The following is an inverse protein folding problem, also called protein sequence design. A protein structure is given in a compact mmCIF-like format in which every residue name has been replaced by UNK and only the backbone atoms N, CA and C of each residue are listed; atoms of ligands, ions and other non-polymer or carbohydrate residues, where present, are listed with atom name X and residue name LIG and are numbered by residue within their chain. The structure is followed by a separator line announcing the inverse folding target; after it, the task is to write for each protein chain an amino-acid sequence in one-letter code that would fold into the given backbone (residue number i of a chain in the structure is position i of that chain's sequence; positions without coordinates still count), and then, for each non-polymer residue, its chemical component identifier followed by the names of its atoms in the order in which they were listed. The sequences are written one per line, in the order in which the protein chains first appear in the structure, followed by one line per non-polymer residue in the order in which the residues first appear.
data_IF_834698094305
#
_entry.id   IF_834698094305
#
_cell.length_a   1.000
_cell.length_b   1.000
_cell.length_c   1.000
_cell.angle_alpha   90.00
_cell.angle_beta   90.00
_cell.angle_gamma   90.00
#
_symmetry.space_group_name_H-M   'P 1'
#
loop_
_entity.id
_entity.type
_entity.pdbx_description
1 polymer ?
#
# COMPACT_ATOMS: atom_id res chain seq x y z
N UNK A 1 -20.16 20.47 10.58
CA UNK A 1 -20.57 19.46 8.95
C UNK A 1 -19.44 19.63 7.74
N UNK A 2 -19.11 20.90 7.64
CA UNK A 2 -17.92 20.76 6.57
C UNK A 2 -16.90 19.92 6.76
N UNK A 3 -15.83 19.37 7.90
CA UNK A 3 -15.18 18.67 8.14
C UNK A 3 -15.54 16.95 7.47
N UNK A 4 -16.44 16.62 7.73
CA UNK A 4 -16.68 15.31 7.82
C UNK A 4 -16.73 14.58 6.38
N UNK A 5 -17.59 15.35 5.37
CA UNK A 5 -17.75 15.94 3.62
C UNK A 5 -15.90 16.14 3.00
N UNK A 6 -15.21 16.65 3.79
CA UNK A 6 -14.03 17.16 3.28
C UNK A 6 -13.34 16.09 3.31
N UNK A 7 -13.07 15.03 4.96
CA UNK A 7 -12.36 13.72 4.98
C UNK A 7 -12.88 13.18 4.25
N UNK A 8 -14.40 12.62 4.02
CA UNK A 8 -14.84 11.41 3.33
C UNK A 8 -14.19 11.60 1.82
N UNK A 9 -14.29 12.70 0.96
CA UNK A 9 -13.61 13.17 -0.48
C UNK A 9 -12.50 12.90 -0.38
N UNK A 10 -11.40 13.26 0.89
CA UNK A 10 -9.73 13.01 0.58
C UNK A 10 -9.55 11.43 0.62
N UNK A 11 -10.21 10.57 1.33
CA UNK A 11 -10.43 9.10 1.24
C UNK A 11 -10.90 8.72 -0.01
N UNK A 12 -11.63 9.34 -0.28
CA UNK A 12 -12.18 8.63 -1.83
C UNK A 12 -11.25 8.69 -2.76
N UNK A 13 -10.69 9.67 -2.84
CA UNK A 13 -9.65 10.35 -4.02
C UNK A 13 -8.39 9.32 -3.79
N UNK A 14 -7.97 9.61 -2.05
CA UNK A 14 -7.44 8.62 -2.10
C UNK A 14 -6.85 7.07 -2.71
N UNK A 15 -8.44 6.29 -2.05
CA UNK A 15 -8.27 4.73 -2.88
C UNK A 15 -8.50 4.97 -4.48
N UNK A 16 -9.08 5.99 -4.98
CA UNK A 16 -8.82 6.11 -6.06
C UNK A 16 -7.34 5.90 -6.99
N UNK A 17 -6.58 6.91 -6.89
CA UNK A 17 -5.24 6.93 -7.07
C UNK A 17 -4.21 5.90 -6.75
N UNK A 18 -4.63 5.15 -5.59
CA UNK A 18 -3.75 4.14 -5.04
C UNK A 18 -4.70 2.47 -5.97
N UNK A 19 -5.38 2.85 -5.97
CA UNK A 19 -6.28 1.67 -7.40
C UNK A 19 -5.32 2.38 -8.60
N UNK A 20 -5.44 2.99 -9.22
CA UNK A 20 -5.05 3.46 -10.32
C UNK A 20 -3.46 3.11 -10.67
N UNK A 21 -2.50 2.83 -9.60
CA UNK A 21 -1.59 2.70 -9.36
C UNK A 21 -0.95 1.13 -9.25
N UNK A 22 -1.76 0.30 -8.72
CA UNK A 22 -2.10 -0.99 -8.95
C UNK A 22 -2.30 -1.27 -10.64
N UNK A 23 -3.16 -0.57 -11.26
CA UNK A 23 -3.79 -1.13 -12.58
C UNK A 23 -2.59 -0.70 -13.09
N UNK A 24 -1.96 0.26 -12.64
CA UNK A 24 -0.77 0.32 -13.42
C UNK A 24 0.41 -0.44 -13.64
N UNK A 25 0.68 -0.91 -12.03
CA UNK A 25 1.41 -2.38 -11.86
C UNK A 25 1.24 -3.52 -12.53
N UNK A 26 -0.63 -4.28 -12.60
CA UNK A 26 -0.39 -4.83 -12.62
C UNK A 26 -0.76 -4.88 -14.46
N UNK A 27 -0.85 -3.33 -15.13
CA UNK A 27 -1.19 -3.81 -16.24
C UNK A 27 0.54 -3.78 -17.08
N UNK A 28 1.37 -3.36 -16.68
CA UNK A 28 2.90 -3.41 -17.26
C UNK A 28 3.29 -4.69 -16.91
N UNK A 29 3.05 -5.42 -15.89
CA UNK A 29 3.17 -6.52 -15.84
C UNK A 29 2.70 -7.78 -16.14
N UNK A 30 1.44 -7.44 -16.75
CA UNK A 30 0.76 -8.24 -17.32
C UNK A 30 1.47 -8.16 -19.05
N UNK A 31 1.67 -7.03 -19.47
CA UNK A 31 2.23 -7.19 -20.81
C UNK A 31 3.36 -7.95 -21.03
N UNK A 32 4.36 -7.16 -19.90
CA UNK A 32 5.32 -8.31 -19.65
C UNK A 32 5.53 -9.77 -19.82
N UNK A 33 4.66 -10.14 -19.10
CA UNK A 33 3.74 -11.54 -19.17
C UNK A 33 3.80 -11.98 -20.39
N UNK A 34 2.90 -11.30 -21.27
CA UNK A 34 2.82 -11.79 -22.66
C UNK A 34 3.56 -11.50 -23.47
N UNK A 35 5.11 -10.98 -23.16
CA UNK A 35 5.62 -10.26 -24.31
C UNK A 35 5.78 -9.22 -25.12
N UNK A 36 4.30 -8.36 -24.52
CA UNK A 36 3.88 -7.36 -25.69
C UNK A 36 4.36 -6.12 -25.21
N UNK A 37 5.42 -6.08 -24.28
CA UNK A 37 6.58 -5.11 -23.72
C UNK A 37 6.21 -4.90 -21.98
N UNK A 38 6.04 -3.52 -21.71
CA UNK A 38 5.82 -3.44 -20.23
C UNK A 38 6.82 -3.72 -19.38
N UNK A 39 7.20 -4.11 -18.22
CA UNK A 39 8.01 -3.99 -16.92
C UNK A 39 7.29 -4.68 -16.25
N UNK A 40 8.16 -5.45 -15.32
CA UNK A 40 8.02 -6.10 -13.88
C UNK A 40 8.35 -5.31 -12.80
N UNK A 41 8.71 -3.97 -12.84
CA UNK A 41 8.45 -2.88 -11.67
C UNK A 41 7.91 -2.80 -10.69
N UNK A 42 8.33 -2.57 -10.06
CA UNK A 42 7.24 -1.78 -8.84
C UNK A 42 6.46 -0.91 -8.88
N UNK A 43 5.65 -0.35 -8.06
CA UNK A 43 4.81 0.95 -8.02
C UNK A 43 5.74 2.16 -8.72
N UNK A 44 7.12 2.66 -8.26
CA UNK A 44 7.84 3.79 -8.57
C UNK A 44 8.13 3.69 -10.01
N UNK A 45 9.00 2.26 -10.45
CA UNK A 45 8.83 2.42 -11.85
C UNK A 45 7.35 2.62 -12.95
N UNK A 46 6.37 1.60 -12.59
CA UNK A 46 5.22 2.31 -13.07
C UNK A 46 4.81 3.42 -13.06
N UNK A 47 5.07 4.76 -11.83
CA UNK A 47 5.03 5.54 -11.94
C UNK A 47 6.04 6.32 -12.79
N UNK A 48 7.24 6.24 -13.36
CA UNK A 48 8.44 6.13 -14.49
C UNK A 48 7.77 6.45 -15.41
N UNK A 49 7.23 5.23 -15.55
CA UNK A 49 6.79 4.63 -17.22
C UNK A 49 5.53 5.94 -18.01
N UNK A 50 5.05 6.21 -17.05
CA UNK A 50 3.88 7.61 -17.26
C UNK A 50 4.93 9.02 -17.72
N UNK A 51 5.99 9.10 -17.64
CA UNK A 51 6.65 10.42 -18.19
C UNK A 51 7.08 10.21 -19.71
N UNK A 52 6.78 9.06 -20.29
CA UNK A 52 6.89 8.66 -21.77
C UNK A 52 5.56 8.90 -22.37
N UNK A 53 4.51 9.09 -21.76
CA UNK A 53 3.38 9.10 -22.10
C UNK A 53 2.72 10.71 -22.29
N UNK A 54 1.70 10.93 -22.94
CA UNK A 54 1.24 12.13 -23.25
C UNK A 54 0.38 12.77 -22.46
N UNK A 55 1.11 13.75 -22.16
CA UNK A 55 0.51 14.36 -20.47
C UNK A 55 0.57 13.73 -19.35
N UNK A 56 1.79 13.19 -19.43
CA UNK A 56 2.53 12.13 -18.67
C UNK A 56 2.60 12.71 -17.15
N UNK A 57 3.39 14.33 -16.72
CA UNK A 57 3.46 14.72 -15.92
C UNK A 57 2.43 15.46 -15.18
N UNK A 58 1.09 15.24 -15.96
CA UNK A 58 -0.48 15.77 -15.12
C UNK A 58 -0.40 15.03 -14.64
N UNK A 59 -0.84 13.79 -15.21
CA UNK A 59 -1.03 12.60 -14.55
C UNK A 59 -0.40 11.86 -13.67
N UNK A 60 0.87 12.30 -13.44
CA UNK A 60 1.87 12.24 -12.06
C UNK A 60 1.99 13.44 -10.91
N UNK A 61 1.10 14.72 -11.27
CA UNK A 61 0.96 15.42 -10.59
C UNK A 61 -0.78 14.83 -9.85
N UNK A 62 -1.58 14.70 -10.70
CA UNK A 62 -2.75 14.27 -10.02
C UNK A 62 -2.30 12.87 -9.28
N UNK A 63 -1.82 12.05 -9.37
CA UNK A 63 -1.75 10.94 -8.59
C UNK A 63 -1.18 11.33 -7.31
N UNK A 64 -0.05 11.84 -7.76
CA UNK A 64 0.62 12.57 -6.26
C UNK A 64 -0.32 13.25 -5.53
N UNK A 65 -1.30 13.97 -5.68
CA UNK A 65 -2.39 14.74 -4.57
C UNK A 65 -2.90 13.49 -4.34
N UNK A 66 -3.50 12.41 -5.20
CA UNK A 66 -4.39 11.50 -4.89
C UNK A 66 -3.81 10.02 -3.75
N UNK A 67 -2.24 10.10 -3.82
CA UNK A 67 -1.07 9.50 -2.97
C UNK A 67 -1.27 10.14 -1.59
N UNK A 68 -0.84 11.34 -1.80
CA UNK A 68 -0.88 12.30 -0.86
C UNK A 68 -2.38 12.07 0.38
N UNK A 69 -3.16 12.20 0.07
CA UNK A 69 -4.82 12.28 0.29
C UNK A 69 -4.84 10.87 0.81
N UNK A 70 -4.56 9.96 0.26
CA UNK A 70 -4.68 8.74 0.95
C UNK A 70 -3.53 8.46 2.21
N UNK A 71 -2.55 9.22 2.46
CA UNK A 71 -1.70 8.70 3.04
C UNK A 71 -2.01 9.60 4.52
N UNK A 72 -2.43 10.96 4.63
CA UNK A 72 -3.24 11.36 5.36
C UNK A 72 -4.58 10.82 6.01
N UNK A 73 -5.01 9.78 5.15
CA UNK A 73 -6.60 8.99 5.77
C UNK A 73 -6.00 8.25 6.23
N UNK A 74 -4.74 7.29 6.25
CA UNK A 74 -4.08 6.51 6.45
C UNK A 74 -3.50 6.70 8.29
N UNK A 75 -3.67 7.91 8.15
CA UNK A 75 -3.13 8.46 9.42
C UNK A 75 -3.89 9.10 10.19
N UNK A 76 -4.99 9.42 9.73
CA UNK A 76 -6.28 9.68 10.17
C UNK A 76 -6.63 8.98 10.98
N UNK A 77 -7.00 7.39 10.15
CA UNK A 77 -7.63 6.01 10.42
C UNK A 77 -7.06 5.36 11.59
N UNK A 78 -5.83 5.96 11.73
CA UNK A 78 -4.77 5.23 12.47
C UNK A 78 -5.05 6.16 14.17
N UNK A 79 -5.22 7.47 14.17
CA UNK A 79 -5.35 8.23 15.24
C UNK A 79 -6.80 8.36 15.60
N UNK A 80 -8.00 8.39 15.07
CA UNK A 80 -9.00 8.39 15.51
C UNK A 80 -9.40 7.00 15.36
N UNK A 81 -8.92 5.98 15.38
CA UNK A 81 -9.56 4.77 15.38
C UNK A 81 -10.96 4.43 14.37
N UNK A 82 -10.92 4.94 13.03
CA UNK A 82 -12.04 5.30 12.46
C UNK A 82 -12.71 3.86 12.06
N UNK A 83 -11.86 2.95 11.50
CA UNK A 83 -12.08 1.53 11.73
C UNK A 83 -12.37 0.76 12.96
N UNK A 84 -12.93 1.59 13.86
CA UNK A 84 -13.42 0.92 15.48
C UNK A 84 -12.53 -0.29 15.73
N UNK A 85 -11.12 -0.38 16.14
CA UNK A 85 -10.58 -1.46 16.22
C UNK A 85 -10.27 -1.36 17.71
N UNK A 86 -10.47 -0.43 18.44
CA UNK A 86 -10.39 -0.16 19.69
C UNK A 86 -8.56 0.13 20.22
N UNK A 87 -8.51 0.02 21.77
CA UNK A 87 -7.04 -0.16 22.16
C UNK A 87 -6.78 -1.93 22.28
N UNK A 88 -7.17 -2.91 22.15
CA UNK A 88 -6.46 -4.08 22.00
C UNK A 88 -5.25 -4.22 21.74
N UNK A 89 -4.13 -5.24 21.81
CA UNK A 89 -3.27 -5.11 21.12
C UNK A 89 -3.32 -5.81 19.58
N UNK A 90 -4.58 -6.68 18.93
CA UNK A 90 -4.58 -6.86 18.15
C UNK A 90 -5.21 -5.42 17.09
N UNK A 91 -5.91 -4.51 17.53
CA UNK A 91 -6.52 -2.95 16.98
C UNK A 91 -4.97 -2.64 17.47
N UNK A 92 -4.32 -2.15 18.27
CA UNK A 92 -3.22 -1.20 18.20
C UNK A 92 -1.76 -1.96 16.64
N UNK A 93 -1.80 -3.46 16.68
CA UNK A 93 -1.08 -3.59 15.74
C UNK A 93 -1.83 -3.53 14.56
N UNK A 94 -2.98 -3.15 14.09
CA UNK A 94 -3.61 -2.28 12.63
C UNK A 94 -3.62 -1.30 12.61
N UNK A 95 -3.77 -0.12 13.80
CA UNK A 95 -3.54 1.10 13.63
C UNK A 95 -1.89 1.53 13.27
N UNK A 96 -0.94 0.23 13.79
CA UNK A 96 0.59 0.59 13.92
C UNK A 96 0.73 0.33 12.05
N UNK A 97 0.20 -0.51 11.69
CA UNK A 97 0.17 -1.10 10.32
C UNK A 97 -0.27 -0.02 9.10
N UNK A 98 -1.63 1.11 9.76
CA UNK A 98 -2.07 2.14 9.07
C UNK A 98 -1.04 3.05 8.93
N UNK A 99 -0.04 3.42 9.95
CA UNK A 99 0.32 4.29 10.43
C UNK A 99 2.18 4.10 9.23
N UNK A 100 2.26 2.75 9.15
CA UNK A 100 3.17 2.51 8.09
C UNK A 100 2.94 2.51 6.76
N UNK A 101 1.69 1.82 6.35
CA UNK A 101 1.35 2.50 5.32
C UNK A 101 1.39 4.05 4.56
N UNK A 102 0.93 4.91 5.92
CA UNK A 102 0.47 6.62 5.29
C UNK A 102 1.92 6.43 4.87
N UNK A 103 3.06 6.26 6.02
CA UNK A 103 4.06 6.47 5.20
C UNK A 103 4.89 6.03 4.29
N UNK A 104 4.51 4.92 3.83
CA UNK A 104 4.64 4.34 2.74
C UNK A 104 3.86 5.68 1.14
N UNK A 105 3.00 5.74 1.48
CA UNK A 105 2.22 6.39 0.17
C UNK A 105 2.76 7.78 0.27
N UNK A 106 3.20 8.38 1.78
CA UNK A 106 3.88 9.18 1.39
C UNK A 106 4.80 9.45 0.59
N UNK A 107 5.67 8.85 0.88
CA UNK A 107 7.03 8.76 -0.03
C UNK A 107 6.83 8.51 -1.52
N UNK A 108 5.72 7.39 -1.65
CA UNK A 108 5.11 7.49 -3.21
C UNK A 108 4.94 8.77 -3.95
N UNK A 109 3.83 9.10 -3.24
CA UNK A 109 3.64 10.73 -3.68
C UNK A 109 4.44 11.56 -3.68
N UNK A 110 5.42 11.83 -2.66
CA UNK A 110 6.74 12.59 -2.81
C UNK A 110 7.49 12.42 -4.35
N UNK A 111 7.65 11.16 -4.39
CA UNK A 111 8.08 10.33 -5.96
C UNK A 111 7.70 10.80 -6.91
N UNK A 112 6.50 10.48 -6.74
CA UNK A 112 5.54 10.94 -7.86
C UNK A 112 5.53 12.77 -8.23
N UNK A 113 5.07 13.87 -7.23
CA UNK A 113 5.63 14.94 -7.62
C UNK A 113 7.09 15.44 -7.77
N UNK A 114 8.21 14.60 -7.61
CA UNK A 114 9.23 14.24 -8.04
C UNK A 114 9.75 14.35 -9.69
N UNK A 115 8.85 13.05 -10.17
CA UNK A 115 9.10 13.00 -11.23
C UNK A 115 7.60 13.97 -12.03
N UNK A 116 6.82 14.11 -11.91
CA UNK A 116 5.75 15.38 -12.14
C UNK A 116 6.45 16.98 -12.83
N UNK A 117 7.30 16.98 -11.25
CA UNK A 117 8.00 18.63 -11.31
C UNK A 117 9.29 18.75 -11.77
N UNK A 118 10.35 17.46 -12.07
CA UNK A 118 11.31 17.08 -12.61
C UNK A 118 12.07 17.30 -11.43
N UNK A 119 12.59 17.53 -10.27
CA UNK A 119 13.17 17.07 -9.12
C UNK A 119 13.58 16.13 -8.98
N UNK A 120 12.78 14.91 -9.16
CA UNK A 120 13.45 13.41 -8.58
C UNK A 120 14.44 13.00 -10.09
N UNK A 121 15.13 13.65 -11.05
CA UNK A 121 15.72 12.97 -12.72
C UNK A 121 16.98 12.92 -11.51
N UNK A 122 17.61 13.66 -10.46
CA UNK A 122 18.88 13.62 -10.19
C UNK A 122 19.17 12.68 -9.22
N UNK A 123 20.12 11.18 -9.33
CA UNK A 123 20.57 10.60 -8.74
C UNK A 123 20.89 10.96 -7.08
N UNK A 124 18.99 11.71 -6.35
CA UNK A 124 20.05 12.00 -4.82
C UNK A 124 18.76 10.85 -4.30
N UNK A 125 19.31 10.48 -2.92
CA UNK A 125 18.98 8.81 -2.28
C UNK A 125 17.33 8.89 -1.80
N UNK A 126 16.37 8.70 -3.18
CA UNK A 126 15.11 8.52 -2.76
C UNK A 126 14.78 8.31 -4.03
N UNK A 127 15.42 8.04 -5.58
CA UNK A 127 14.82 8.02 -7.03
C UNK A 127 14.85 6.49 -7.48
N UNK A 128 15.10 5.56 -6.36
CA UNK A 128 15.84 4.07 -6.81
C UNK A 128 14.59 3.68 -7.53
N UNK A 129 14.48 2.52 -7.93
CA UNK A 129 13.52 1.27 -7.83
C UNK A 129 12.54 0.57 -6.84
N UNK A 130 11.79 0.68 -6.65
CA UNK A 130 11.07 0.23 -5.29
C UNK A 130 12.30 -0.95 -4.67
N UNK A 131 12.98 -1.79 -5.32
CA UNK A 131 13.91 -2.52 -4.77
C UNK A 131 15.18 -1.50 -4.17
N UNK A 132 15.52 -0.67 -4.59
CA UNK A 132 16.39 0.28 -4.37
C UNK A 132 16.03 0.31 -2.89
N UNK A 133 14.61 1.19 -2.55
CA UNK A 133 14.11 1.26 -1.49
C UNK A 133 13.86 0.44 -0.23
N UNK A 134 13.56 -0.57 -0.51
CA UNK A 134 13.87 -1.76 -0.09
C UNK A 134 15.24 -2.30 0.81
N UNK A 135 16.19 -2.09 -0.37
CA UNK A 135 17.93 -2.78 0.20
C UNK A 135 18.48 -1.43 0.89
N UNK A 136 18.18 -0.01 0.70
CA UNK A 136 18.34 1.09 1.47
C UNK A 136 18.04 0.71 2.96
N UNK A 137 16.85 0.34 2.91
CA UNK A 137 16.35 0.65 4.28
C UNK A 137 16.77 -0.67 4.94
N UNK A 138 16.57 -1.89 4.19
CA UNK A 138 17.52 -2.76 5.18
C UNK A 138 19.21 -2.62 5.47
N UNK A 139 19.56 -1.93 4.69
CA UNK A 139 21.17 -2.01 4.49
C UNK A 139 20.87 -1.02 6.40
N UNK A 140 19.90 0.05 6.28
CA UNK A 140 19.96 0.92 7.35
C UNK A 140 19.91 -0.01 8.69
N UNK A 141 18.70 -0.83 8.62
CA UNK A 141 18.18 -1.69 10.11
C UNK A 141 19.32 -2.92 9.99
N UNK A 142 20.46 -3.14 8.80
CA UNK A 142 21.47 -4.11 9.37
C UNK A 142 22.56 -3.78 9.93
N UNK A 143 22.78 -2.13 10.18
CA UNK A 143 23.70 -1.83 10.55
C UNK A 143 23.31 -1.33 11.60
N UNK A 144 21.96 -1.63 12.57
CA UNK A 144 21.93 -1.37 13.78
C UNK A 144 22.08 -2.35 14.79
N UNK A 145 22.16 -2.64 16.31
CA UNK A 145 22.19 -3.29 17.08
C UNK A 145 21.13 -4.29 17.05
N UNK A 146 21.53 -5.84 16.55
CA UNK A 146 20.61 -7.02 16.25
C UNK A 146 20.00 -6.64 14.68
N UNK A 147 20.34 -6.05 14.12
CA UNK A 147 19.34 -5.66 12.94
C UNK A 147 19.05 -6.92 12.20
N UNK A 148 20.13 -7.84 12.19
CA UNK A 148 19.47 -8.85 11.38
C UNK A 148 18.10 -9.66 12.00
N UNK A 149 18.26 -9.39 12.90
CA UNK A 149 17.10 -10.03 14.04
C UNK A 149 15.39 -9.31 13.76
N UNK A 150 16.02 -7.85 13.41
CA UNK A 150 15.12 -7.18 13.46
C UNK A 150 14.24 -7.05 11.90
N UNK A 151 15.51 -7.16 10.95
CA UNK A 151 14.76 -7.68 9.32
C UNK A 151 14.19 -8.77 9.19
N UNK A 152 14.94 -10.07 9.86
CA UNK A 152 14.12 -11.19 10.27
C UNK A 152 12.43 -11.18 10.37
N UNK A 153 12.32 -10.39 11.68
CA UNK A 153 11.29 -10.16 12.14
C UNK A 153 10.25 -9.15 11.15
N UNK A 154 10.80 -7.89 10.70
CA UNK A 154 10.02 -7.35 9.93
C UNK A 154 9.60 -8.38 8.34
N UNK A 155 10.22 -9.32 8.07
CA UNK A 155 10.41 -10.20 6.93
C UNK A 155 8.55 -11.25 7.38
N UNK A 156 9.09 -11.60 8.58
CA UNK A 156 7.98 -12.76 9.45
C UNK A 156 6.79 -11.94 9.46
N UNK A 157 6.68 -10.46 9.67
CA UNK A 157 5.06 -9.39 9.81
C UNK A 157 4.56 -9.10 8.69
N UNK A 158 5.55 -8.91 7.56
CA UNK A 158 5.19 -8.52 5.95
C UNK A 158 4.11 -10.12 5.63
N UNK A 159 4.89 -11.16 5.78
CA UNK A 159 4.78 -12.45 5.28
C UNK A 159 2.89 -13.05 6.31
N UNK A 160 3.26 -12.27 7.20
CA UNK A 160 2.06 -12.51 8.03
C UNK A 160 0.49 -11.59 7.43
N UNK A 161 1.25 -10.30 7.17
CA UNK A 161 0.37 -9.95 6.21
C UNK A 161 0.07 -10.52 5.22
N UNK A 162 0.74 -10.89 4.46
CA UNK A 162 0.72 -11.94 3.10
C UNK A 162 -0.63 -13.15 3.32
N UNK A 163 -0.30 -13.73 4.34
CA UNK A 163 -1.04 -14.29 5.10
C UNK A 163 -2.83 -14.38 5.20
N UNK A 164 -2.65 -12.65 5.78
CA UNK A 164 -3.75 -11.99 6.47
C UNK A 164 -4.44 -11.76 5.21
N UNK A 165 -3.48 -11.64 4.07
CA UNK A 165 -4.79 -10.95 2.85
C UNK A 165 -5.57 -12.61 2.08
N UNK A 166 -4.61 -13.53 2.04
CA UNK A 166 -4.90 -14.70 1.21
C UNK A 166 -6.35 -15.09 2.32
N UNK A 167 -6.43 -15.17 3.57
CA UNK A 167 -7.14 -15.34 4.62
C UNK A 167 -8.60 -14.86 4.47
N UNK A 168 -8.48 -13.51 4.27
CA UNK A 168 -9.86 -12.90 3.84
C UNK A 168 -10.27 -13.06 1.86
N UNK A 169 -9.09 -13.10 1.01
CA UNK A 169 -9.89 -13.71 -0.19
C UNK A 169 -10.69 -14.96 -0.12
N UNK A 170 -10.13 -15.83 0.89
CA UNK A 170 -10.93 -17.80 1.65
C UNK A 170 -12.02 -16.94 1.50
N UNK A 171 -12.14 -16.08 2.72
CA UNK A 171 -13.38 -16.36 3.45
C UNK A 171 -14.44 -14.85 2.83
N UNK A 172 -13.62 -14.65 2.04
CA UNK A 172 -14.57 -13.32 0.79
C UNK A 172 -15.29 -12.80 2.09
N UNK A 173 -14.37 -11.76 2.97
CA UNK A 173 -14.44 -10.70 3.86
C UNK A 173 -13.93 -9.60 3.25
N UNK A 174 -13.92 -9.56 1.88
CA UNK A 174 -13.08 -8.27 1.42
C UNK A 174 -14.28 -7.21 1.05
N UNK A 175 -15.64 -7.35 1.71
CA UNK A 175 -16.65 -6.23 1.32
C UNK A 175 -16.92 -5.55 2.25
N UNK A 176 -16.59 -6.14 3.48
CA UNK A 176 -17.12 -5.57 4.62
C UNK A 176 -17.62 -4.36 4.89
N UNK A 177 -16.55 -3.18 4.76
CA UNK A 177 -16.84 -1.82 4.70
C UNK A 177 -17.71 -1.57 3.30
N UNK A 178 -17.91 -2.11 2.75
CA UNK A 178 -18.83 -1.84 1.24
C UNK A 178 -20.25 -1.57 1.08
N UNK A 179 -20.94 -0.29 0.91
CA UNK A 179 -22.21 -0.17 0.69
C UNK A 179 -22.55 -0.56 -1.01
N UNK A 180 -22.87 -1.44 -1.35
CA UNK A 180 -23.43 -1.74 -2.56
C UNK A 180 -24.45 -2.52 -3.08
N UNK A 181 -25.27 -2.22 -4.00
CA UNK A 181 -26.56 -2.92 -4.72
C UNK A 181 -26.60 -4.10 -4.34
N UNK A 182 -27.30 -5.17 -4.17
CA UNK A 182 -27.27 -6.78 -4.24
C UNK A 182 -26.79 -7.47 -5.27
N UNK A 183 -26.85 -6.44 -6.37
CA UNK A 183 -26.63 -6.95 -8.15
C UNK A 183 -25.45 -6.98 -8.59
N UNK A 184 -24.89 -6.03 -7.82
CA UNK A 184 -23.29 -5.82 -8.25
C UNK A 184 -22.25 -7.00 -7.16
N UNK A 185 -22.63 -7.61 -6.02
CA UNK A 185 -22.06 -8.54 -5.75
C UNK A 185 -21.72 -9.79 -6.39
N UNK A 186 -22.38 -10.19 -7.40
CA UNK A 186 -21.97 -11.11 -8.58
C UNK A 186 -20.13 -10.92 -9.01
N UNK A 187 -19.61 -9.16 -9.41
CA UNK A 187 -18.65 -8.90 -9.41
C UNK A 187 -17.29 -8.57 -9.25
N UNK A 188 -17.96 -7.52 -7.90
CA UNK A 188 -17.28 -7.05 -6.95
C UNK A 188 -16.23 -7.60 -5.90
N UNK A 189 -17.53 -8.89 -5.33
CA UNK A 189 -16.75 -10.04 -4.61
C UNK A 189 -15.50 -10.86 -5.22
N UNK A 190 -15.86 -11.53 -6.71
CA UNK A 190 -14.75 -12.30 -7.07
C UNK A 190 -13.60 -11.39 -7.25
N UNK A 191 -13.57 -9.91 -8.09
CA UNK A 191 -12.40 -8.87 -7.73
C UNK A 191 -11.83 -8.91 -6.72
N UNK A 192 -12.11 -8.29 -5.62
CA UNK A 192 -11.61 -8.17 -4.46
C UNK A 192 -10.95 -9.54 -4.02
N UNK A 193 -11.62 -10.41 -4.25
CA UNK A 193 -10.58 -11.99 -3.65
C UNK A 193 -9.68 -11.72 -4.79
N UNK A 194 -9.71 -12.01 -5.56
CA UNK A 194 -8.67 -12.17 -6.75
C UNK A 194 -7.63 -11.17 -6.43
N UNK A 195 -7.82 -9.56 -6.34
CA UNK A 195 -6.72 -8.62 -5.30
C UNK A 195 -6.09 -8.72 -4.41
N UNK A 196 -6.73 -9.42 -3.57
CA UNK A 196 -6.18 -9.74 -2.32
C UNK A 196 -5.60 -11.02 -1.96
N UNK A 197 -5.68 -11.96 -2.97
CA UNK A 197 -4.96 -13.26 -2.95
C UNK A 197 -3.76 -12.90 -4.07
N UNK A 198 -3.66 -12.29 -5.02
CA UNK A 198 -2.66 -11.99 -5.51
C UNK A 198 -1.59 -10.60 -4.61
N UNK A 199 -2.02 -9.80 -4.13
CA UNK A 199 -1.71 -9.22 -3.05
C UNK A 199 -0.92 -9.90 -1.94
N UNK A 200 -1.57 -10.87 -1.34
CA UNK A 200 -1.30 -12.02 -0.40
C UNK A 200 0.03 -13.27 -1.35
N UNK A 201 -0.09 -13.29 -2.11
CA UNK A 201 1.17 -13.79 -2.62
C UNK A 201 2.37 -13.01 -2.81
N UNK A 202 2.24 -11.44 -3.17
CA UNK A 202 3.28 -11.02 -3.44
C UNK A 202 3.89 -10.76 -2.02
N UNK A 203 3.07 -10.35 -1.12
CA UNK A 203 3.53 -10.18 0.33
C UNK A 203 3.83 -11.09 1.08
N UNK A 204 4.22 -12.50 0.69
CA UNK A 204 4.61 -13.80 0.98
C UNK A 204 5.99 -13.80 0.58
N UNK A 205 5.96 -13.52 -0.58
CA UNK A 205 7.41 -13.27 -1.56
C UNK A 205 8.42 -12.40 -1.02
N UNK A 206 7.88 -11.55 -0.37
CA UNK A 206 8.22 -10.17 0.12
C UNK A 206 9.04 -10.48 1.01
N UNK A 207 8.16 -11.01 2.14
CA UNK A 207 8.23 -11.28 3.64
C UNK A 207 9.63 -12.58 3.23
N UNK A 208 9.61 -13.65 2.32
CA UNK A 208 10.84 -14.39 2.63
C UNK A 208 11.75 -13.45 2.02
N UNK A 209 12.23 -12.74 1.25
CA UNK A 209 13.22 -11.74 1.24
C UNK A 209 13.70 -11.28 2.40
N UNK A 210 12.85 -10.63 2.78
CA UNK A 210 13.33 -10.09 4.25
C UNK A 210 13.65 -11.39 4.97
N UNK A 211 13.15 -11.98 4.79
CA UNK A 211 13.50 -12.94 6.14
C UNK A 211 15.34 -13.85 5.59
N UNK A 212 15.31 -13.90 4.36
CA UNK A 212 16.42 -14.47 3.80
C UNK A 212 17.35 -13.12 4.26
N UNK A 213 17.10 -12.15 3.70
CA UNK A 213 18.27 -10.93 4.03
C UNK A 213 18.75 -10.66 5.08
N UNK A 214 17.66 -10.92 6.13
CA UNK A 214 17.83 -11.12 7.53
C UNK A 214 18.92 -12.22 8.11
N UNK A 215 18.71 -13.39 7.54
CA UNK A 215 19.52 -14.71 8.04
C UNK A 215 20.87 -14.50 6.93
N UNK A 216 20.88 -13.78 5.87
CA UNK A 216 22.61 -13.84 5.37
C UNK A 216 22.96 -12.80 5.79
N UNK A 217 22.41 -11.66 6.46
CA UNK A 217 23.03 -10.14 6.84
C UNK A 217 23.32 -9.23 5.54
N UNK A 218 22.23 -9.51 4.46
CA UNK A 218 22.57 -9.15 2.83
C UNK A 218 21.54 -7.73 2.81
N UNK A 219 21.45 -6.76 2.90
CA UNK A 219 20.94 -6.06 1.88
C UNK A 219 20.50 -6.34 0.84
N UNK A 220 21.73 -6.83 -0.03
CA UNK A 220 20.98 -7.33 -1.73
C UNK A 220 19.98 -8.36 -1.78
N UNK A 221 19.72 -8.59 -1.08
CA UNK A 221 18.47 -10.00 -0.93
C UNK A 221 16.90 -9.29 -0.59
N UNK A 222 17.13 -7.96 -0.42
CA UNK A 222 15.23 -7.10 0.01
C UNK A 222 15.23 -7.18 -1.20
N UNK A 223 13.70 -7.55 -1.46
CA UNK A 223 13.44 -7.45 -2.58
C UNK A 223 11.97 -6.56 -2.53
N UNK A 224 11.48 -6.04 -3.20
CA UNK A 224 10.24 -5.24 -3.14
C UNK A 224 8.89 -5.94 -4.13
N UNK A 225 8.38 -4.91 -4.38
CA UNK A 225 7.31 -5.24 -5.38
C UNK A 225 7.88 -5.97 -6.73
N UNK A 226 8.72 -5.23 -7.18
CA UNK A 226 9.13 -5.43 -8.57
C UNK A 226 9.97 -6.55 -8.74
N UNK A 227 10.98 -6.81 -7.50
CA UNK A 227 11.57 -8.20 -6.75
C UNK A 227 10.80 -9.37 -6.91
N UNK A 228 9.49 -9.10 -6.74
CA UNK A 228 8.80 -10.24 -6.18
C UNK A 228 8.04 -10.55 -7.78
N UNK A 229 8.16 -9.84 -8.47
CA UNK A 229 7.19 -9.64 -9.94
C UNK A 229 8.50 -10.51 -10.48
N UNK A 230 9.53 -10.15 -10.67
CA UNK A 230 11.13 -10.98 -11.30
C UNK A 230 10.93 -11.74 -11.14
N UNK A 231 10.59 -12.53 -9.56
CA UNK A 231 10.88 -13.80 -9.09
C UNK A 231 9.37 -15.05 -9.77
N UNK A 232 8.40 -13.99 -9.80
CA UNK A 232 7.59 -15.02 -10.19
C UNK A 232 7.91 -15.01 -12.12
N UNK A 233 8.61 -14.32 -13.16
CA UNK A 233 8.98 -14.48 -14.18
C UNK A 233 10.02 -15.31 -14.56
N UNK A 234 11.25 -15.51 -13.27
CA UNK A 234 11.80 -16.62 -13.27
C UNK A 234 11.81 -17.74 -13.20
N UNK A 235 10.39 -18.31 -12.63
CA UNK A 235 9.99 -19.39 -12.23
C UNK A 235 9.95 -20.17 -13.89
N UNK A 236 9.54 -21.68 -13.41
CA UNK A 236 9.43 -22.70 -14.74
C UNK A 236 7.44 -22.03 -14.75
N UNK A 237 7.51 -21.65 -15.85
CA UNK A 237 6.10 -21.60 -16.57
C UNK A 237 5.71 -19.81 -16.06
N UNK A 238 7.17 -18.90 -15.62
CA UNK A 238 6.46 -17.83 -15.50
C UNK A 238 5.93 -16.75 -15.71
N UNK A 239 5.94 -17.28 -17.16
CA UNK A 239 4.33 -16.24 -17.79
C UNK A 239 3.25 -16.40 -17.14
N UNK A 240 3.19 -17.57 -16.90
CA UNK A 240 1.37 -18.44 -16.35
C UNK A 240 1.42 -17.51 -14.67
N UNK A 241 2.63 -17.46 -14.18
CA UNK A 241 2.29 -16.90 -12.81
C UNK A 241 2.21 -15.67 -12.54
N UNK A 242 3.14 -14.83 -13.38
CA UNK A 242 3.03 -13.58 -13.29
C UNK A 242 2.27 -13.02 -13.87
N UNK A 243 1.68 -13.56 -14.97
CA UNK A 243 0.30 -13.06 -15.41
C UNK A 243 -0.95 -13.13 -13.92
N UNK A 244 -1.17 -14.43 -13.79
CA UNK A 244 -2.51 -14.79 -12.73
C UNK A 244 -2.35 -13.33 -11.56
N UNK A 245 -0.78 -12.92 -11.36
CA UNK A 245 -0.62 -12.28 -10.21
C UNK A 245 -0.78 -11.17 -10.98
N UNK A 246 -0.33 -10.53 -11.93
CA UNK A 246 -0.48 -8.98 -12.26
C UNK A 246 -1.90 -9.10 -12.62
N UNK A 247 -2.72 -9.53 -13.34
CA UNK A 247 -4.18 -9.87 -13.38
C UNK A 247 -4.57 -9.72 -12.16
N UNK A 248 -4.43 -10.52 -10.68
CA UNK A 248 -4.94 -10.34 -9.71
C UNK A 248 -4.56 -8.54 -9.12
N UNK A 249 -3.08 -8.37 -9.39
CA UNK A 249 -3.14 -6.86 -8.75
C UNK A 249 -3.92 -5.98 -9.36
N UNK A 250 -4.06 -6.19 -10.97
CA UNK A 250 -5.02 -5.08 -11.99
C UNK A 250 -6.17 -5.26 -11.06
N UNK A 251 -6.32 -6.18 -10.51
CA UNK A 251 -8.03 -6.55 -10.13
C UNK A 251 -8.16 -5.55 -8.65
N UNK A 252 -6.96 -5.97 -7.90
CA UNK A 252 -6.64 -5.12 -6.76
C UNK A 252 -6.86 -3.62 -6.86
N UNK A 253 -6.36 -3.00 -7.83
CA UNK A 253 -6.53 -1.32 -8.33
C UNK A 253 -7.63 -1.50 -8.76
N UNK A 254 -8.72 -2.28 -9.56
CA UNK A 254 -10.30 -1.85 -9.83
C UNK A 254 -11.05 -1.80 -8.45
N UNK A 255 -10.65 -2.89 -7.65
CA UNK A 255 -11.19 -2.74 -6.46
C UNK A 255 -11.02 -1.55 -5.71
N UNK A 256 -9.62 -0.95 -5.77
CA UNK A 256 -9.31 0.38 -5.19
C UNK A 256 -10.71 1.25 -5.97
N UNK A 257 -10.82 1.14 -6.83
CA UNK A 257 -11.71 2.36 -7.34
C UNK A 257 -13.32 1.68 -7.19
N UNK A 258 -13.45 0.56 -6.99
CA UNK A 258 -14.75 0.45 -6.46
C UNK A 258 -15.13 0.96 -4.99
N UNK A 259 -13.98 0.81 -4.25
CA UNK A 259 -13.31 1.02 -2.73
C UNK A 259 -13.71 2.77 -2.94
N UNK A 260 -13.58 3.80 -3.62
CA UNK A 260 -13.54 5.11 -3.58
C UNK A 260 -14.99 5.39 -3.93
N UNK A 261 -15.45 4.58 -4.56
CA UNK A 261 -17.23 4.70 -4.63
C UNK A 261 -18.24 4.29 -3.91
N UNK A 262 -18.07 2.84 -3.13
CA UNK A 262 -19.06 2.56 -2.49
C UNK A 262 -18.79 2.28 -0.97
N UNK A 263 -17.31 3.02 -0.77
CA UNK A 263 -17.14 2.36 1.11
C UNK A 263 -17.61 3.55 1.90
N UNK A 264 -18.13 3.26 2.73
CA UNK A 264 -18.68 3.84 4.36
C UNK A 264 -17.60 4.39 4.27
N UNK A 265 -17.46 5.83 5.27
CA UNK A 265 -16.10 6.09 5.31
C UNK A 265 -16.76 6.92 6.89
N UNK A 266 -16.79 6.35 7.81
CA UNK A 266 -17.18 6.59 9.45
C UNK A 266 -15.93 7.76 9.66
N UNK A 267 -16.29 8.75 8.66
CA UNK A 267 -14.99 10.07 9.10
C UNK A 267 -15.39 10.82 10.60
N UNK A 268 -14.27 10.63 11.76
CA UNK A 268 -14.80 10.96 13.26
C UNK A 268 -14.54 12.51 12.57
N UNK A 269 -16.42 12.70 13.86
CA UNK A 269 -15.86 14.49 13.91
C UNK A 269 -14.57 14.65 14.36
N UNK A 270 -13.53 15.48 14.02
CA UNK A 270 -12.38 15.83 14.36
C UNK A 270 -12.45 16.99 15.10
N UNK A 271 -13.73 17.64 15.43
CA UNK A 271 -14.16 18.39 16.63
C UNK A 271 -14.30 17.26 18.02
N UNK A 272 -15.24 16.42 17.70
CA UNK A 272 -15.41 15.74 18.90
C UNK A 272 -13.84 15.00 19.36
N UNK A 273 -13.37 14.55 18.47
CA UNK A 273 -11.70 14.06 18.65
C UNK A 273 -10.78 14.56 19.36
N UNK A 274 -11.05 16.16 19.00
CA UNK A 274 -10.41 17.07 19.48
C UNK A 274 -10.66 17.97 21.23
N UNK A 275 -12.26 17.41 21.32
CA UNK A 275 -12.58 18.07 22.38
C UNK A 275 -12.62 16.57 23.58
N UNK A 276 -12.45 15.82 23.06
CA UNK A 276 -11.73 14.63 24.04
C UNK A 276 -10.47 14.49 24.56
N UNK A 277 -9.93 14.45 23.68
CA UNK A 277 -8.05 14.58 23.92
C UNK A 277 -8.07 15.60 24.78
N UNK A 278 -8.81 17.02 24.60
CA UNK A 278 -8.60 18.04 25.64
C UNK A 278 -9.28 17.46 27.07
N UNK A 279 -10.30 16.86 27.03
CA UNK A 279 -11.31 16.68 28.05
C UNK A 279 -10.08 15.75 29.03
N UNK A 280 -9.19 15.06 28.23
CA UNK A 280 -8.41 13.56 28.83
C UNK A 280 -7.13 14.47 29.42
N UNK A 281 -6.60 15.50 28.95
CA UNK A 281 -5.43 16.01 29.29
C UNK A 281 -5.96 17.15 30.35
N UNK A 282 -7.14 17.39 30.34
CA UNK A 282 -7.77 18.12 31.87
C UNK A 282 -7.87 17.37 32.67
N UNK A 283 -8.18 16.24 32.64
CA UNK A 283 -8.21 15.18 33.51
C UNK A 283 -6.84 14.50 33.87
N UNK A 284 -5.97 14.29 33.08
CA UNK A 284 -5.01 14.04 33.56
C UNK A 284 -4.01 14.75 34.42
N UNK A 285 -4.50 16.76 34.13
CA UNK A 285 -3.59 17.34 34.89
C UNK A 285 -3.88 17.47 36.29
N UNK A 286 -6.01 17.71 36.48
CA UNK A 286 -6.43 17.35 37.64
C UNK A 286 -6.09 15.82 38.54
N UNK A 287 -5.48 15.03 37.91
CA UNK A 287 -5.04 13.87 39.49
C UNK A 287 -3.47 14.30 39.60
N UNK A 288 -2.67 15.36 39.20
CA UNK A 288 -1.27 15.42 39.64
C UNK A 288 -1.22 16.87 40.28
N UNK A 289 -1.81 17.31 40.73
CA UNK A 289 -2.46 18.55 41.62
C UNK A 289 -3.41 18.16 42.62
#
# INVERSE_FOLDING_TARGET
MANTNTLETTARVGYAARGIVYMLVGGLALMAAVGAGGDTGGSRDALASLLDEPYGKVLLAVIALGLLAFAVWREVAAVSDADHRGSSGKGLAIRGAHVISGFAYLSLAVYAAGLAFGWATGGGSGGGSGDEGAQGWSAWLLAQPFGRWLLGLVGLVVAGVGIGFLGRAWKGDVTKHLRYAPEQRGWVVPLGRAGFAARGVVFLIIGGFLVLAGWQAQSSEARGLGGALRTLQEQPYGWVLLGLVAAGLFAFGAFGVVQAVYRHIDAPDVDDAAGEAKRAAQRGARKIG
#
